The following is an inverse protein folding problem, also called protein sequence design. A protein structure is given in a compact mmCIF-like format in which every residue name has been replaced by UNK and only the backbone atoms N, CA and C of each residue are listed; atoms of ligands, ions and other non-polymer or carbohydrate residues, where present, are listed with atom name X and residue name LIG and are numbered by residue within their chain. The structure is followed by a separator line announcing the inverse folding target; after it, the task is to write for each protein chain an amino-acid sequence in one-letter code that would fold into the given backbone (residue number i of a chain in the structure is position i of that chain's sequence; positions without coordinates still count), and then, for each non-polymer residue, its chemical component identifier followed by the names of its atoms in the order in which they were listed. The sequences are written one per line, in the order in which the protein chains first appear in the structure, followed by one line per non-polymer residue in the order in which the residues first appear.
data_IF_709149520692
#
_entry.id   IF_709149520692
#
_cell.length_a   1.000
_cell.length_b   1.000
_cell.length_c   1.000
_cell.angle_alpha   90.00
_cell.angle_beta   90.00
_cell.angle_gamma   90.00
#
_symmetry.space_group_name_H-M   'P 1'
#
loop_
_entity.id
_entity.type
_entity.pdbx_description
1 polymer ?
#
# COMPACT_ATOMS: atom_id res chain seq x y z
N UNK A 1 -9.89 -53.53 -14.21
CA UNK A 1 -10.63 -52.00 -13.27
C UNK A 1 -9.03 -51.22 -12.91
N UNK A 2 -8.40 -50.69 -13.60
CA UNK A 2 -7.08 -50.28 -12.74
C UNK A 2 -7.36 -48.38 -12.43
N UNK A 3 -7.51 -48.29 -11.40
CA UNK A 3 -8.25 -46.96 -10.35
C UNK A 3 -6.35 -45.78 -10.95
N UNK A 4 -6.52 -45.70 -11.98
CA UNK A 4 -6.00 -44.09 -12.04
C UNK A 4 -6.32 -43.07 -10.97
N UNK A 5 -5.01 -42.76 -9.70
CA UNK A 5 -5.80 -41.18 -9.17
C UNK A 5 -4.39 -40.44 -10.02
N UNK A 6 -4.53 -40.09 -11.12
CA UNK A 6 -4.33 -38.69 -11.26
C UNK A 6 -5.31 -37.81 -10.85
N UNK A 7 -4.93 -37.41 -9.32
CA UNK A 7 -5.18 -35.81 -8.93
C UNK A 7 -4.74 -35.13 -10.01
N UNK A 8 -5.99 -34.44 -10.12
CA UNK A 8 -5.49 -32.92 -10.53
C UNK A 8 -4.72 -31.76 -10.14
N UNK A 9 -3.50 -32.13 -9.96
CA UNK A 9 -2.19 -31.05 -9.37
C UNK A 9 -3.11 -30.24 -9.56
N UNK A 10 -3.89 -29.24 -8.36
CA UNK A 10 -4.46 -27.95 -8.47
C UNK A 10 -3.44 -27.29 -9.39
N UNK A 11 -4.11 -26.78 -10.52
CA UNK A 11 -3.43 -26.06 -11.68
C UNK A 11 -3.00 -24.70 -10.35
N UNK A 12 -1.96 -23.81 -9.77
CA UNK A 12 -1.53 -23.15 -9.49
C UNK A 12 -2.32 -21.92 -10.03
N UNK A 13 -3.23 -21.72 -9.48
CA UNK A 13 -4.28 -20.41 -10.38
C UNK A 13 -3.60 -18.94 -10.57
N UNK A 14 -2.82 -19.03 -11.41
CA UNK A 14 -2.22 -17.99 -11.60
C UNK A 14 -0.89 -17.82 -11.14
N UNK A 15 0.36 -18.08 -11.45
CA UNK A 15 1.54 -17.67 -10.55
C UNK A 15 1.31 -16.19 -9.85
N UNK A 16 1.29 -16.26 -8.24
CA UNK A 16 1.32 -14.66 -7.81
C UNK A 16 2.66 -13.64 -8.82
N UNK A 17 2.27 -12.55 -9.48
CA UNK A 17 3.25 -11.69 -9.88
C UNK A 17 5.11 -11.75 -9.06
N UNK A 18 5.98 -12.43 -9.22
CA UNK A 18 7.42 -12.33 -8.66
C UNK A 18 7.55 -10.98 -7.71
N UNK A 19 7.67 -9.86 -8.45
CA UNK A 19 7.39 -8.34 -7.86
C UNK A 19 6.70 -8.60 -6.41
N UNK A 20 5.44 -9.01 -6.54
CA UNK A 20 4.21 -8.49 -5.22
C UNK A 20 4.98 -9.75 -4.04
N UNK A 21 5.49 -11.06 -4.59
CA UNK A 21 6.14 -12.07 -3.67
C UNK A 21 7.06 -11.43 -3.05
N UNK A 22 7.76 -10.81 -3.90
CA UNK A 22 9.44 -10.19 -3.15
C UNK A 22 9.01 -8.93 -2.45
N UNK A 23 7.80 -8.30 -2.57
CA UNK A 23 7.13 -7.19 -1.26
C UNK A 23 6.88 -7.96 -0.15
N UNK A 24 6.12 -8.82 -0.73
CA UNK A 24 5.49 -9.83 0.52
C UNK A 24 6.37 -9.78 1.48
N UNK A 25 7.57 -10.47 0.94
CA UNK A 25 8.42 -11.64 1.94
C UNK A 25 9.58 -10.35 2.53
N UNK A 26 9.89 -9.22 1.87
CA UNK A 26 10.49 -8.04 2.53
C UNK A 26 9.40 -7.82 3.61
N UNK A 27 8.28 -7.32 3.49
CA UNK A 27 7.33 -6.78 4.84
C UNK A 27 7.19 -8.29 5.65
N UNK A 28 6.57 -9.16 5.71
CA UNK A 28 7.08 -10.12 6.27
C UNK A 28 7.93 -11.00 6.75
N UNK A 29 9.05 -10.46 6.36
CA UNK A 29 10.58 -10.67 6.75
C UNK A 29 10.61 -9.60 7.42
N UNK A 30 10.84 -8.70 7.52
CA UNK A 30 11.02 -7.39 9.01
C UNK A 30 9.90 -7.71 10.23
N UNK A 31 8.63 -7.75 9.54
CA UNK A 31 8.06 -8.79 10.95
C UNK A 31 8.37 -9.64 11.98
N UNK A 32 8.46 -10.47 10.92
CA UNK A 32 9.28 -11.90 11.85
C UNK A 32 9.96 -11.41 12.17
N UNK A 33 11.39 -11.06 11.94
CA UNK A 33 12.31 -10.56 12.88
C UNK A 33 11.90 -10.07 14.13
N UNK A 34 10.88 -9.12 14.13
CA UNK A 34 10.74 -8.40 15.08
C UNK A 34 9.33 -9.48 16.33
N UNK A 35 8.83 -10.40 15.29
CA UNK A 35 8.55 -11.73 16.17
C UNK A 35 9.64 -12.32 16.97
N UNK A 36 10.45 -12.80 16.27
CA UNK A 36 11.34 -13.69 16.89
C UNK A 36 12.31 -12.97 17.85
N UNK A 37 12.58 -11.23 17.90
CA UNK A 37 13.29 -10.50 18.34
C UNK A 37 12.17 -10.63 20.10
N UNK A 38 10.92 -10.12 19.90
CA UNK A 38 9.95 -10.16 21.26
C UNK A 38 10.11 -11.64 21.80
N UNK A 39 10.22 -12.68 21.17
CA UNK A 39 10.20 -14.07 22.24
C UNK A 39 11.85 -14.35 21.79
N UNK A 40 12.74 -13.67 22.52
CA UNK A 40 14.02 -13.89 22.51
C UNK A 40 14.88 -14.19 21.81
N UNK A 41 14.52 -14.99 20.90
CA UNK A 41 15.00 -16.19 19.70
C UNK A 41 16.48 -15.60 18.99
N UNK A 42 16.40 -13.88 19.27
CA UNK A 42 17.83 -13.33 18.47
C UNK A 42 19.01 -13.65 19.05
N UNK A 43 18.69 -13.85 20.51
CA UNK A 43 19.81 -13.68 21.45
C UNK A 43 19.96 -12.76 22.68
N UNK A 44 20.60 -12.65 23.37
CA UNK A 44 20.73 -11.22 24.21
C UNK A 44 20.74 -9.87 23.61
N UNK A 45 20.05 -8.79 24.00
CA UNK A 45 20.13 -7.35 23.49
C UNK A 45 18.97 -7.58 22.38
N UNK A 46 18.06 -8.64 22.04
CA UNK A 46 17.07 -8.17 20.64
C UNK A 46 15.90 -8.72 21.65
N UNK A 47 14.98 -7.65 22.07
CA UNK A 47 13.69 -7.77 22.79
C UNK A 47 12.71 -7.04 22.35
N UNK A 48 11.67 -7.02 22.78
CA UNK A 48 10.49 -6.24 22.16
C UNK A 48 10.57 -4.83 21.33
N UNK A 49 11.54 -4.03 22.07
CA UNK A 49 11.82 -2.60 21.52
C UNK A 49 12.58 -2.29 20.89
N UNK A 50 12.86 -3.56 20.30
CA UNK A 50 13.46 -3.51 18.30
C UNK A 50 12.74 -2.81 17.43
N UNK A 51 11.25 -2.87 17.88
CA UNK A 51 9.98 -2.44 16.85
C UNK A 51 10.17 -1.29 17.32
N UNK A 52 10.28 -0.26 18.29
CA UNK A 52 10.11 0.82 18.54
C UNK A 52 11.44 1.35 18.19
N UNK A 53 12.54 0.72 18.37
CA UNK A 53 13.61 1.72 17.40
C UNK A 53 14.03 1.51 16.03
N UNK A 54 13.45 1.25 15.53
CA UNK A 54 12.74 0.65 14.14
C UNK A 54 12.27 1.80 13.31
N UNK A 55 10.96 1.99 14.40
CA UNK A 55 9.80 2.58 13.96
C UNK A 55 10.74 4.05 14.19
N UNK A 56 11.23 4.31 15.15
CA UNK A 56 12.05 5.48 15.79
C UNK A 56 13.34 6.21 14.50
N UNK A 57 13.72 5.12 13.98
CA UNK A 57 15.11 5.15 12.91
C UNK A 57 14.29 5.30 11.64
N UNK A 58 13.37 4.59 11.27
CA UNK A 58 13.00 4.21 10.12
C UNK A 58 11.19 4.81 9.79
N UNK A 59 10.45 4.69 10.79
CA UNK A 59 9.41 5.08 10.58
C UNK A 59 9.57 6.91 10.08
N UNK A 60 8.40 7.45 9.58
CA UNK A 60 7.74 8.67 9.28
C UNK A 60 7.49 9.91 10.09
N UNK A 61 8.52 10.46 10.74
CA UNK A 61 8.06 11.81 11.93
C UNK A 61 7.09 12.65 10.87
N UNK A 62 5.78 13.23 11.26
CA UNK A 62 5.19 13.99 10.46
C UNK A 62 5.84 15.36 10.43
N UNK A 63 6.39 15.85 11.43
CA UNK A 63 7.35 17.12 11.59
C UNK A 63 8.51 16.84 10.76
N UNK A 64 9.08 15.81 10.15
CA UNK A 64 10.36 15.68 9.36
C UNK A 64 10.13 16.77 7.78
N UNK A 65 8.81 16.96 7.26
CA UNK A 65 8.73 17.43 5.96
C UNK A 65 8.91 19.17 6.75
N UNK A 66 8.51 19.40 7.82
CA UNK A 66 8.18 20.84 8.06
C UNK A 66 10.08 21.16 8.24
N UNK A 67 10.44 20.45 9.03
CA UNK A 67 11.63 20.76 9.65
C UNK A 67 13.17 20.73 7.78
N UNK A 68 12.64 19.60 7.52
CA UNK A 68 13.33 19.80 6.19
C UNK A 68 12.96 20.89 5.27
N UNK A 69 12.16 21.12 4.92
CA UNK A 69 11.94 22.54 4.61
C UNK A 69 12.72 23.86 5.09
N UNK A 70 12.75 23.82 6.32
CA UNK A 70 13.38 24.95 7.66
C UNK A 70 14.98 24.83 7.49
N UNK A 71 15.38 23.36 7.59
CA UNK A 71 16.79 23.29 7.75
C UNK A 71 17.46 23.69 5.85
N UNK A 72 16.65 23.59 5.32
CA UNK A 72 17.11 23.30 3.67
C UNK A 72 17.88 21.73 3.87
N UNK A 73 17.98 20.90 4.33
CA UNK A 73 18.47 19.47 4.62
C UNK A 73 17.33 18.37 4.11
N UNK A 74 18.21 17.81 2.85
CA UNK A 74 17.55 16.54 2.19
C UNK A 74 18.29 15.74 2.49
N UNK A 75 19.09 15.53 3.57
CA UNK A 75 20.04 13.89 3.43
C UNK A 75 19.22 13.20 3.22
N UNK A 76 20.14 11.72 2.68
CA UNK A 76 19.79 10.64 2.26
C UNK A 76 18.65 10.02 3.42
N UNK A 77 19.66 9.80 4.79
CA UNK A 77 18.62 9.45 5.77
C UNK A 77 17.37 9.93 6.17
N UNK A 78 16.89 11.06 5.54
CA UNK A 78 15.14 11.62 5.68
C UNK A 78 14.93 11.16 4.34
N UNK A 79 15.17 11.10 3.52
CA UNK A 79 14.05 10.54 1.94
C UNK A 79 14.14 9.04 1.87
N UNK A 80 15.40 8.31 2.85
CA UNK A 80 14.87 6.48 2.81
C UNK A 80 13.82 6.52 3.26
N UNK A 81 13.25 7.42 4.33
CA UNK A 81 11.79 6.86 5.46
C UNK A 81 10.64 7.47 4.76
N UNK A 82 10.68 7.66 3.73
CA UNK A 82 9.70 7.64 2.41
C UNK A 82 8.99 6.13 2.21
N UNK A 83 10.49 5.47 1.88
CA UNK A 83 10.21 4.07 1.76
C UNK A 83 9.85 3.66 2.74
N UNK A 84 10.85 3.24 3.55
CA UNK A 84 11.01 2.01 4.97
C UNK A 84 9.89 2.59 5.97
N UNK A 85 8.78 3.18 5.92
CA UNK A 85 8.32 3.15 6.87
C UNK A 85 7.12 2.61 6.19
N UNK A 86 7.16 1.99 5.00
CA UNK A 86 5.89 0.98 4.59
C UNK A 86 6.32 -0.10 5.29
N UNK A 87 7.35 -0.32 5.50
CA UNK A 87 7.84 -1.91 5.74
C UNK A 87 7.34 -2.15 8.00
N UNK A 88 7.13 -1.20 8.56
CA UNK A 88 6.99 -1.32 9.85
C UNK A 88 5.82 -1.22 10.23
N UNK A 89 5.59 -1.57 11.17
CA UNK A 89 4.09 -2.08 11.59
C UNK A 89 4.18 -2.18 13.34
N UNK A 90 2.71 -1.57 14.04
CA UNK A 90 2.77 -1.15 14.90
C UNK A 90 3.00 -2.60 15.84
N UNK A 91 2.04 -3.71 15.13
CA UNK A 91 1.78 -5.49 15.68
C UNK A 91 1.51 -6.30 14.63
N UNK A 92 2.18 -7.88 14.68
CA UNK A 92 2.13 -8.33 14.21
C UNK A 92 0.77 -8.60 13.58
N UNK A 93 -0.32 -8.52 14.26
CA UNK A 93 -2.15 -8.49 13.77
C UNK A 93 -1.82 -7.48 12.41
N UNK A 94 -1.37 -6.13 12.93
CA UNK A 94 -1.22 -5.09 11.73
C UNK A 94 -0.62 -5.70 10.44
N UNK A 95 0.55 -6.21 10.88
CA UNK A 95 1.39 -6.70 9.28
C UNK A 95 0.79 -8.09 8.81
N UNK A 96 -0.02 -8.49 9.32
CA UNK A 96 -0.50 -9.85 8.89
C UNK A 96 -1.90 -8.84 7.78
N UNK A 97 -2.94 -7.99 8.39
CA UNK A 97 -3.36 -7.09 7.64
C UNK A 97 -2.99 -6.71 6.59
N UNK A 98 -1.89 -5.74 6.47
CA UNK A 98 -1.39 -5.54 4.99
C UNK A 98 -0.53 -6.14 4.76
N UNK A 99 -0.43 -7.31 5.00
CA UNK A 99 0.20 -8.40 3.81
C UNK A 99 -1.02 -8.98 2.94
N UNK A 100 -2.27 -9.25 3.89
CA UNK A 100 -3.03 -10.10 2.95
C UNK A 100 -4.15 -9.04 2.35
N UNK A 101 -3.99 -7.72 2.48
CA UNK A 101 -4.43 -6.93 1.43
C UNK A 101 -3.81 -6.16 0.48
N UNK A 102 -2.15 -6.41 0.81
CA UNK A 102 -1.07 -6.06 -0.42
C UNK A 102 -1.07 -7.76 -0.84
N UNK A 103 -1.46 -8.53 -0.57
CA UNK A 103 -1.33 -9.98 -1.42
C UNK A 103 -2.46 -9.85 -2.41
N UNK A 104 -3.74 -9.63 -1.58
CA UNK A 104 -5.04 -9.33 -2.71
C UNK A 104 -5.02 -8.40 -4.00
N UNK A 105 -4.57 -6.90 -3.68
CA UNK A 105 -4.98 -5.91 -4.59
C UNK A 105 -2.72 -5.98 -5.25
N UNK A 106 -2.25 -6.57 -5.10
CA UNK A 106 -0.99 -7.26 -5.54
C UNK A 106 -1.10 -8.18 -6.78
N UNK A 107 -1.76 -8.77 -6.34
CA UNK A 107 -2.78 -9.98 -7.23
C UNK A 107 -3.17 -9.61 -8.31
N UNK A 108 -4.09 -8.94 -8.41
CA UNK A 108 -5.36 -8.12 -9.42
C UNK A 108 -4.14 -6.90 -10.27
N UNK A 109 -3.40 -6.19 -9.37
CA UNK A 109 -2.80 -4.77 -10.20
C UNK A 109 -2.03 -5.84 -10.83
N UNK A 110 -0.51 -6.57 -10.81
CA UNK A 110 0.16 -7.22 -10.82
C UNK A 110 -0.11 -8.42 -12.03
N UNK A 111 -1.09 -8.66 -12.22
CA UNK A 111 -1.80 -9.56 -13.67
C UNK A 111 -1.48 -8.85 -14.49
N UNK A 112 -1.81 -6.95 -14.40
CA UNK A 112 -2.63 -6.30 -16.04
C UNK A 112 -0.99 -5.40 -15.89
N UNK A 113 -0.55 -4.79 -15.27
CA UNK A 113 0.47 -4.69 -14.52
C UNK A 113 2.04 -5.21 -15.09
N UNK A 114 2.91 -3.99 -15.42
CA UNK A 114 4.09 -4.35 -15.24
C UNK A 114 4.61 -4.14 -14.13
N UNK A 115 5.89 -5.51 -13.40
CA UNK A 115 6.56 -5.47 -12.21
C UNK A 115 6.71 -3.80 -11.81
N UNK A 116 7.57 -2.83 -12.77
CA UNK A 116 7.87 -1.58 -12.26
C UNK A 116 6.86 -0.84 -12.13
N UNK A 117 5.49 -1.24 -12.89
CA UNK A 117 4.28 -0.33 -12.79
C UNK A 117 4.01 -0.63 -11.04
N UNK A 118 4.09 -1.76 -10.56
CA UNK A 118 3.34 -2.28 -9.15
C UNK A 118 4.03 -1.66 -8.31
N UNK A 119 5.43 -1.89 -8.54
CA UNK A 119 6.38 -0.99 -7.52
C UNK A 119 6.28 0.63 -7.38
N UNK A 120 5.61 1.29 -8.72
CA UNK A 120 5.75 2.48 -8.53
C UNK A 120 4.21 2.73 -8.07
N UNK A 121 3.11 1.85 -8.30
CA UNK A 121 1.88 1.90 -7.49
C UNK A 121 1.91 2.06 -5.87
N UNK A 122 3.12 1.03 -5.61
CA UNK A 122 2.78 0.81 -4.05
C UNK A 122 4.29 2.45 -3.14
N UNK A 123 4.76 2.08 -3.94
CA UNK A 123 6.28 3.45 -3.20
C UNK A 123 5.59 4.81 -3.83
N UNK A 124 5.39 5.12 -4.81
CA UNK A 124 4.95 6.83 -5.28
C UNK A 124 3.89 7.42 -4.18
N UNK A 125 2.97 6.47 -4.47
CA UNK A 125 1.77 6.58 -3.57
C UNK A 125 1.75 6.42 -2.29
N UNK A 126 2.45 5.34 -1.62
CA UNK A 126 3.20 5.62 -0.36
C UNK A 126 3.93 6.81 0.14
N UNK A 127 5.25 6.99 -0.76
CA UNK A 127 5.77 8.35 -0.40
C UNK A 127 4.78 9.63 -0.82
N UNK A 128 3.51 9.77 -1.77
CA UNK A 128 2.44 10.64 -1.65
C UNK A 128 1.87 11.07 -0.22
N UNK A 129 1.48 9.76 -0.25
CA UNK A 129 0.77 9.43 1.25
C UNK A 129 1.21 10.01 2.42
N UNK A 130 2.66 9.69 2.31
CA UNK A 130 3.53 10.79 3.71
C UNK A 130 3.49 11.57 3.59
N UNK A 131 4.30 12.20 2.37
CA UNK A 131 4.16 13.65 2.23
C UNK A 131 3.01 14.34 2.39
N UNK A 132 1.57 13.94 2.01
CA UNK A 132 0.76 14.74 2.24
C UNK A 132 0.23 14.57 3.62
N UNK A 133 0.12 13.52 4.35
CA UNK A 133 0.17 13.15 6.03
C UNK A 133 1.05 14.44 6.41
N UNK A 134 2.35 14.49 6.37
CA UNK A 134 3.16 15.39 6.96
C UNK A 134 2.91 17.13 6.79
N UNK A 135 2.21 17.40 5.83
CA UNK A 135 2.25 18.81 5.32
C UNK A 135 0.51 19.14 5.94
N UNK A 136 -0.28 18.18 6.05
CA UNK A 136 -1.66 18.43 6.37
C UNK A 136 -1.93 18.02 8.69
N UNK A 137 -0.99 17.51 8.57
CA UNK A 137 -0.80 16.72 10.06
C UNK A 137 0.13 16.73 10.69
N UNK A 138 1.49 18.11 10.75
CA UNK A 138 2.95 18.12 11.36
C UNK A 138 3.12 17.30 12.43
N UNK A 139 2.44 17.47 13.57
CA UNK A 139 2.26 16.94 14.82
C UNK A 139 1.20 15.55 15.37
N UNK A 140 0.87 14.55 14.12
CA UNK A 140 0.08 13.87 14.57
C UNK A 140 0.97 12.79 14.65
N UNK A 141 2.29 13.24 15.08
CA UNK A 141 3.77 12.26 15.32
C UNK A 141 4.36 11.01 14.51
N UNK A 142 4.03 9.94 14.63
CA UNK A 142 4.26 8.81 13.67
C UNK A 142 3.66 8.26 12.42
N UNK A 143 4.12 7.91 11.03
CA UNK A 143 3.18 7.10 10.10
C UNK A 143 4.38 5.92 9.70
N UNK A 144 3.83 5.14 10.19
CA UNK A 144 4.31 3.97 9.65
C UNK A 144 3.26 2.93 9.12
N UNK A 145 3.73 1.60 8.28
CA UNK A 145 3.15 0.87 7.78
C UNK A 145 2.58 1.23 6.31
N UNK A 146 2.37 -0.31 5.77
CA UNK A 146 2.01 -0.59 4.64
C UNK A 146 0.81 -0.08 3.42
N UNK A 147 -0.03 0.68 4.42
CA UNK A 147 -1.43 1.10 4.06
C UNK A 147 -1.55 1.91 2.83
N UNK A 148 -0.65 3.03 3.07
CA UNK A 148 -0.41 3.97 2.17
C UNK A 148 -0.23 3.16 0.71
N UNK A 149 0.42 2.92 0.77
CA UNK A 149 1.24 1.83 -0.37
C UNK A 149 0.17 1.06 -1.12
N UNK A 150 -0.86 -0.23 -0.20
CA UNK A 150 -1.85 -0.88 -0.66
C UNK A 150 -2.82 0.27 -1.42
N UNK A 151 -3.20 1.27 -0.53
CA UNK A 151 -4.09 2.32 -0.97
C UNK A 151 -4.05 2.34 -2.44
N UNK A 152 -2.39 2.67 -2.73
CA UNK A 152 -2.06 3.02 -4.14
C UNK A 152 -2.53 1.85 -4.98
N UNK A 153 -2.32 0.63 -4.53
CA UNK A 153 -2.84 -0.23 -5.47
C UNK A 153 -4.38 -0.28 -5.45
N UNK A 154 -4.96 -0.30 -4.43
CA UNK A 154 -6.48 -0.15 -4.45
C UNK A 154 -6.99 0.92 -5.72
N UNK A 155 -6.31 2.19 -5.50
CA UNK A 155 -6.27 3.01 -6.56
C UNK A 155 -6.25 2.58 -7.83
N UNK A 156 -4.90 2.14 -8.39
CA UNK A 156 -4.90 1.44 -9.06
C UNK A 156 -6.10 0.72 -9.52
N UNK A 157 -6.33 -0.49 -9.27
CA UNK A 157 -7.50 -1.60 -9.58
C UNK A 157 -8.94 -1.16 -9.67
N UNK A 158 -9.13 0.05 -8.89
CA UNK A 158 -10.19 1.10 -9.04
C UNK A 158 -10.54 1.58 -10.33
N UNK A 159 -9.02 2.17 -11.11
CA UNK A 159 -8.91 2.30 -12.68
C UNK A 159 -9.07 1.65 -13.07
N UNK A 160 -8.64 0.34 -13.31
CA UNK A 160 -8.95 -0.80 -13.73
C UNK A 160 -10.49 -1.34 -14.26
N UNK A 161 -10.99 -1.22 -13.07
CA UNK A 161 -12.43 -1.41 -12.76
C UNK A 161 -13.17 -0.10 -13.43
N UNK A 162 -13.26 0.37 -12.82
CA UNK A 162 -13.96 1.74 -13.92
C UNK A 162 -13.82 1.67 -16.06
N UNK A 163 -12.46 1.61 -16.25
CA UNK A 163 -12.00 1.67 -17.58
C UNK A 163 -12.89 0.41 -18.34
N UNK A 164 -13.06 -1.01 -17.56
CA UNK A 164 -13.65 -2.28 -17.10
C UNK A 164 -14.80 -1.80 -17.73
N UNK A 165 -16.03 -1.30 -16.56
CA UNK A 165 -17.05 -1.15 -16.68
C UNK A 165 -17.94 -0.24 -17.76
N UNK A 166 -16.82 1.07 -17.78
CA UNK A 166 -17.36 1.83 -19.12
C UNK A 166 -17.06 1.14 -20.41
N UNK A 167 -16.56 0.01 -20.55
CA UNK A 167 -16.38 -0.59 -21.67
C UNK A 167 -17.36 -1.22 -22.44
N UNK A 168 -17.77 -1.64 -20.72
CA UNK A 168 -18.86 -2.51 -20.77
C UNK A 168 -20.56 -1.88 -21.17
N UNK A 169 -20.25 -0.62 -21.25
CA UNK A 169 -21.53 0.12 -20.66
C UNK A 169 -22.42 -0.12 -19.59
N UNK A 170 -21.74 -0.53 -18.38
CA UNK A 170 -22.24 -0.70 -17.67
C UNK A 170 -21.77 0.23 -16.55
N UNK A 171 -22.95 0.83 -15.78
CA UNK A 171 -22.55 1.69 -14.74
C UNK A 171 -21.03 1.80 -13.60
N UNK A 172 -20.30 2.53 -14.09
CA UNK A 172 -18.76 2.54 -13.74
C UNK A 172 -18.89 3.52 -12.21
N UNK A 173 -19.88 3.89 -11.78
CA UNK A 173 -19.79 4.19 -10.46
C UNK A 173 -19.72 3.20 -9.46
N UNK A 174 -19.96 2.02 -9.95
CA UNK A 174 -19.99 0.45 -9.20
C UNK A 174 -18.58 0.49 -8.60
N UNK A 175 -17.73 1.24 -9.84
CA UNK A 175 -16.22 0.96 -9.28
C UNK A 175 -15.80 1.09 -8.12
N UNK A 176 -16.18 2.90 -7.82
CA UNK A 176 -16.14 3.59 -6.71
C UNK A 176 -16.76 3.85 -5.29
N UNK A 177 -18.26 2.80 -5.58
CA UNK A 177 -18.97 1.93 -4.37
C UNK A 177 -18.38 1.54 -3.09
N UNK A 178 -17.54 0.81 -3.32
CA UNK A 178 -16.57 0.21 -2.45
C UNK A 178 -15.75 0.63 -1.68
N UNK A 179 -14.91 1.33 -2.92
CA UNK A 179 -14.20 2.23 -1.93
C UNK A 179 -15.12 3.67 -1.22
N UNK A 180 -15.55 4.03 -1.87
CA UNK A 180 -16.16 5.30 -1.01
C UNK A 180 -17.00 4.45 0.06
N UNK A 181 -17.83 3.45 0.22
CA UNK A 181 -18.29 2.96 1.72
C UNK A 181 -16.59 2.48 2.79
N UNK A 182 -15.76 2.18 2.09
CA UNK A 182 -14.72 1.90 3.16
C UNK A 182 -13.45 3.32 3.58
N UNK A 183 -13.47 4.28 2.67
CA UNK A 183 -12.83 5.38 3.14
C UNK A 183 -14.37 5.88 3.92
N UNK A 184 -15.60 5.84 4.07
CA UNK A 184 -16.99 6.43 4.36
C UNK A 184 -16.48 6.12 6.26
N UNK A 185 -16.53 4.88 6.52
CA UNK A 185 -16.11 3.79 7.37
C UNK A 185 -14.95 4.80 7.93
N UNK A 186 -13.86 4.85 7.47
CA UNK A 186 -12.59 4.87 7.81
C UNK A 186 -12.26 6.20 8.11
N UNK A 187 -13.92 7.14 7.70
CA UNK A 187 -13.70 9.01 8.45
C UNK A 187 -14.62 9.09 9.21
N UNK A 188 -15.25 8.03 9.87
CA UNK A 188 -16.63 7.50 10.55
C UNK A 188 -15.26 7.20 12.06
N UNK A 189 -14.59 6.28 11.31
CA UNK A 189 -13.85 6.00 12.92
C UNK A 189 -12.50 6.61 12.99
N UNK A 190 -12.05 7.06 12.23
CA UNK A 190 -10.64 8.32 12.26
C UNK A 190 -11.27 9.08 13.27
N UNK A 191 -12.10 10.09 13.19
CA UNK A 191 -12.92 10.75 13.56
C UNK A 191 -13.22 10.85 15.21
N UNK A 192 -14.41 9.65 14.95
CA UNK A 192 -14.55 9.18 16.51
C UNK A 192 -14.15 8.68 17.12
N UNK A 193 -13.59 7.41 16.72
CA UNK A 193 -12.53 6.58 17.62
C UNK A 193 -11.10 6.42 17.91
N UNK A 194 -10.61 7.52 17.14
CA UNK A 194 -8.98 7.42 17.44
C UNK A 194 -8.32 8.79 16.81
N UNK A 195 -8.84 9.43 17.15
CA UNK A 195 -8.16 10.79 16.82
C UNK A 195 -7.24 11.38 15.53
N UNK A 196 -6.47 9.87 15.21
CA UNK A 196 -5.51 9.95 14.54
C UNK A 196 -5.89 10.19 13.20
N UNK A 197 -5.48 11.14 12.21
CA UNK A 197 -5.74 11.35 10.52
C UNK A 197 -4.90 10.57 9.52
N UNK A 198 -4.74 9.08 10.06
CA UNK A 198 -3.93 8.29 9.34
C UNK A 198 -4.15 7.97 7.69
N UNK A 199 -5.77 8.36 7.80
CA UNK A 199 -7.15 8.20 6.53
C UNK A 199 -6.40 8.90 6.26
N UNK A 200 -6.06 10.42 6.14
CA UNK A 200 -5.59 11.25 4.79
C UNK A 200 -4.60 10.24 3.96
N UNK A 201 -3.33 9.83 4.79
CA UNK A 201 -2.11 9.03 4.54
C UNK A 201 -2.52 8.07 3.21
N UNK A 202 -3.78 7.52 3.94
CA UNK A 202 -4.53 6.00 2.98
C UNK A 202 -4.97 6.60 1.59
N UNK A 203 -6.04 8.05 1.85
CA UNK A 203 -6.63 8.73 0.54
C UNK A 203 -5.47 9.09 -0.06
N UNK A 204 -4.91 9.97 0.31
CA UNK A 204 -3.71 10.47 -0.61
C UNK A 204 -3.03 9.09 -1.39
N UNK A 205 -2.76 8.35 -0.92
CA UNK A 205 -2.02 6.77 -1.42
C UNK A 205 -3.09 6.38 -2.37
N UNK A 206 -4.37 6.83 -2.04
CA UNK A 206 -5.37 5.96 -2.80
C UNK A 206 -5.31 6.69 -3.99
N UNK A 207 -5.42 8.23 -3.82
CA UNK A 207 -5.71 9.03 -4.97
C UNK A 207 -4.29 8.98 -5.84
N UNK A 208 -3.33 8.64 -5.19
CA UNK A 208 -1.51 9.18 -6.25
C UNK A 208 -2.05 7.47 -7.01
N UNK A 209 -2.28 6.69 -6.48
CA UNK A 209 -1.98 5.60 -6.94
C UNK A 209 -3.25 5.00 -8.14
N UNK A 210 -4.65 6.15 -7.85
CA UNK A 210 -5.39 6.33 -9.40
C UNK A 210 -4.93 7.10 -10.39
N UNK A 211 -4.66 8.24 -10.06
CA UNK A 211 -3.98 8.90 -10.99
C UNK A 211 -2.78 8.56 -11.83
N UNK A 212 -1.72 7.64 -11.19
CA UNK A 212 -0.55 7.39 -11.61
C UNK A 212 -1.03 5.98 -12.83
N UNK A 213 -2.32 5.58 -12.97
CA UNK A 213 -2.76 4.58 -13.32
C UNK A 213 -3.05 4.98 -14.62
N UNK A 214 -3.56 6.19 -14.61
CA UNK A 214 -4.15 6.99 -16.04
C UNK A 214 -2.96 7.07 -17.29
N UNK A 215 -1.48 7.10 -16.16
CA UNK A 215 -0.33 7.86 -16.91
C UNK A 215 0.70 6.28 -17.27
N UNK A 216 0.65 5.35 -16.55
CA UNK A 216 1.21 3.98 -16.96
C UNK A 216 0.23 2.56 -17.61
N UNK A 217 -0.93 3.25 -17.86
CA UNK A 217 -1.75 1.77 -18.68
C UNK A 217 -1.05 2.03 -19.66
N UNK A 218 -0.92 1.00 -20.74
CA UNK A 218 -0.64 1.51 -22.25
C UNK A 218 -1.55 1.94 -23.16
N UNK A 219 -1.77 2.75 -23.67
CA UNK A 219 -2.89 3.73 -24.25
C UNK A 219 -3.81 4.23 -23.08
N UNK A 220 -3.55 4.46 -21.84
CA UNK A 220 -4.38 5.45 -20.86
C UNK A 220 -5.19 6.30 -21.02
N UNK A 221 -4.23 6.93 -21.90
CA UNK A 221 -4.85 8.46 -22.53
C UNK A 221 -5.87 7.97 -23.34
N UNK A 222 -5.39 7.02 -24.37
CA UNK A 222 -6.65 6.79 -25.38
C UNK A 222 -8.26 5.95 -24.76
N UNK A 223 -7.32 5.21 -23.96
CA UNK A 223 -8.57 4.37 -23.08
C UNK A 223 -9.45 5.39 -22.33
N UNK A 224 -9.01 6.43 -21.84
CA UNK A 224 -9.65 7.60 -20.80
C UNK A 224 -10.63 8.45 -22.03
N UNK A 225 -9.69 8.80 -22.80
CA UNK A 225 -10.35 9.76 -24.12
C UNK A 225 -11.46 9.02 -24.87
N UNK A 226 -11.54 7.60 -25.13
CA UNK A 226 -12.56 7.00 -25.38
C UNK A 226 -13.41 6.95 -24.64
N UNK A 227 -13.25 6.80 -23.20
CA UNK A 227 -13.99 6.46 -22.26
C UNK A 227 -14.96 7.52 -22.02
N UNK A 228 -13.87 8.85 -21.81
CA UNK A 228 -15.00 9.95 -21.68
C UNK A 228 -16.08 10.99 -22.97
N UNK A 229 -15.41 10.40 -24.11
CA UNK A 229 -16.18 10.89 -25.37
C UNK A 229 -17.21 9.71 -25.77
N UNK A 230 -17.77 8.92 -24.69
CA UNK A 230 -18.89 7.89 -25.01
C UNK A 230 -19.98 8.31 -24.03
N UNK A 231 -19.58 9.77 -23.15
CA UNK A 231 -20.71 10.55 -22.47
C UNK A 231 -21.59 11.14 -23.33
#
# INVERSE_FOLDING_TARGET
MSFNPETPKAAALNPMPPVVMALFLMIAGVEALFALASIGVLGEGFDASWRFFAIERYGMNTNLVSWMRETQDYGAEHLVRFVTFSFLHASFMQAAIACALFLAMGKMVGSVFSAPAVLMFFFVSAALGALVYCLIAPEAGWLFGAFPGIYGLIGAYTFLLWVSLKAQQAPAGKAFNMIAMLIGIQLVFGIFLSGRLLWIADLAGFLGGFTLSVLLLPGGLARLTQALRRD
#
